data_IF_444260180278
#
_entry.id   IF_444260180278
#
_cell.length_a   1.000
_cell.length_b   1.000
_cell.length_c   1.000
_cell.angle_alpha   90.00
_cell.angle_beta   90.00
_cell.angle_gamma   90.00
#
_symmetry.space_group_name_H-M   'P 1'
#
loop_
_entity.id
_entity.type
_entity.pdbx_description
1 polymer ?
#
# COMPACT_ATOMS: atom_id res chain seq x y z
N UNK A 1 -5.02 -1.91 3.96
CA UNK A 1 -3.02 -1.45 3.88
C UNK A 1 -2.68 -0.59 4.95
N UNK A 2 -1.58 -1.46 5.78
CA UNK A 2 -0.90 -0.79 7.05
C UNK A 2 -0.48 0.37 6.63
N UNK A 3 -0.51 1.36 6.90
CA UNK A 3 0.38 2.66 7.06
C UNK A 3 1.13 2.49 7.42
N UNK A 4 3.12 3.27 6.80
CA UNK A 4 4.32 3.18 7.32
C UNK A 4 4.09 4.11 8.57
N UNK A 5 3.44 5.14 9.16
CA UNK A 5 2.71 5.54 10.32
C UNK A 5 2.16 5.00 11.07
N UNK A 6 1.53 3.95 11.12
CA UNK A 6 1.55 2.75 11.92
C UNK A 6 2.76 2.19 12.57
N UNK A 7 3.06 1.68 11.49
CA UNK A 7 4.24 0.36 12.03
C UNK A 7 5.41 1.22 12.52
N UNK A 8 5.39 2.31 12.51
CA UNK A 8 6.42 3.36 13.11
C UNK A 8 6.19 3.24 14.53
N UNK A 9 4.68 3.76 14.86
CA UNK A 9 4.65 4.84 15.95
C UNK A 9 3.91 3.56 16.68
N UNK A 10 2.96 2.69 16.43
CA UNK A 10 2.48 1.22 16.96
C UNK A 10 3.08 -0.29 16.83
N UNK A 11 4.39 0.09 16.33
CA UNK A 11 4.92 -2.04 16.53
C UNK A 11 5.00 -2.51 16.37
N UNK A 12 5.34 -2.58 18.04
CA UNK A 12 4.83 -3.79 18.48
C UNK A 12 3.02 -4.52 18.66
N UNK A 13 2.41 -3.89 18.43
CA UNK A 13 0.76 -3.45 18.06
C UNK A 13 0.59 -4.44 17.02
N UNK A 14 1.50 -3.55 16.28
CA UNK A 14 1.49 -4.33 14.50
C UNK A 14 2.40 -5.83 14.53
N UNK A 15 3.16 -5.96 15.14
CA UNK A 15 3.94 -7.38 15.31
C UNK A 15 2.69 -7.88 16.12
N UNK A 16 2.03 -7.82 16.86
CA UNK A 16 1.40 -8.61 18.14
C UNK A 16 0.14 -8.98 17.11
N UNK A 17 -0.68 -7.81 15.79
CA UNK A 17 -1.64 -8.16 15.32
C UNK A 17 -1.05 -9.16 13.82
N UNK A 18 -0.36 -9.42 14.10
CA UNK A 18 0.15 -9.83 12.27
C UNK A 18 0.44 -11.14 13.00
N UNK A 19 0.98 -11.53 14.25
CA UNK A 19 1.05 -13.04 15.08
C UNK A 19 -0.07 -13.53 15.52
N UNK A 20 -1.33 -12.56 15.87
CA UNK A 20 -2.78 -13.43 15.88
C UNK A 20 -3.53 -13.71 14.54
N UNK A 21 -2.76 -13.22 13.39
CA UNK A 21 -3.09 -13.80 12.35
C UNK A 21 -2.17 -15.54 11.99
N UNK A 22 -1.42 -15.68 12.69
CA UNK A 22 -0.59 -16.13 12.34
C UNK A 22 0.71 -16.22 11.15
N UNK A 23 0.92 -14.80 10.97
CA UNK A 23 1.69 -14.49 9.61
C UNK A 23 2.98 -14.96 10.15
N UNK A 24 3.92 -15.55 9.24
CA UNK A 24 5.33 -16.04 9.51
C UNK A 24 5.95 -14.92 9.63
N UNK A 25 7.21 -14.99 10.46
CA UNK A 25 7.98 -14.14 10.62
C UNK A 25 7.61 -12.84 10.80
N UNK A 26 6.68 -12.50 11.62
CA UNK A 26 5.97 -10.59 11.49
C UNK A 26 6.88 -9.90 11.95
N UNK A 27 7.40 -10.42 12.82
CA UNK A 27 8.75 -9.08 13.43
C UNK A 27 9.94 -8.67 12.92
N UNK A 28 10.67 -9.68 11.49
CA UNK A 28 10.99 -9.60 10.80
C UNK A 28 10.76 -8.71 9.94
N UNK A 29 9.48 -9.19 9.21
CA UNK A 29 9.29 -8.46 8.01
C UNK A 29 8.46 -6.85 8.44
N UNK A 30 7.91 -6.62 9.83
CA UNK A 30 7.71 -5.05 10.20
C UNK A 30 9.32 -4.37 9.94
N UNK A 31 10.28 -4.95 11.09
CA UNK A 31 11.47 -5.07 10.46
C UNK A 31 12.02 -4.11 9.73
N UNK A 32 12.13 -5.26 8.69
CA UNK A 32 12.63 -4.74 7.50
C UNK A 32 11.90 -3.70 6.65
N UNK A 33 10.92 -3.51 6.56
CA UNK A 33 9.82 -2.11 6.36
C UNK A 33 10.95 -0.96 7.08
N UNK A 34 10.85 -0.85 8.04
CA UNK A 34 11.22 0.24 9.15
C UNK A 34 12.61 0.24 8.67
N UNK A 35 13.51 -0.65 8.05
CA UNK A 35 15.17 -0.44 7.97
C UNK A 35 14.85 0.09 6.29
N UNK A 36 14.03 -0.18 5.76
CA UNK A 36 13.60 0.38 4.14
C UNK A 36 13.51 2.08 4.35
N UNK A 37 12.27 2.05 5.33
CA UNK A 37 11.76 3.67 5.45
C UNK A 37 12.72 4.35 5.84
N UNK A 38 14.21 3.90 6.74
CA UNK A 38 15.12 4.44 7.05
C UNK A 38 16.31 4.61 6.36
N UNK A 39 16.34 4.10 5.75
CA UNK A 39 17.21 3.67 4.26
C UNK A 39 17.02 5.30 3.36
N UNK A 40 15.65 4.71 2.64
CA UNK A 40 14.67 5.78 2.25
C UNK A 40 14.76 7.45 2.56
N UNK A 41 14.69 7.42 3.82
CA UNK A 41 14.60 8.69 4.30
C UNK A 41 16.42 9.67 4.93
N UNK A 42 17.23 8.60 5.07
CA UNK A 42 18.41 9.18 4.98
C UNK A 42 19.07 9.46 3.48
N UNK A 43 18.29 9.27 2.63
CA UNK A 43 19.27 9.05 1.13
C UNK A 43 18.60 10.20 0.96
N UNK A 44 16.81 11.00 1.15
CA UNK A 44 16.21 12.47 0.96
C UNK A 44 16.90 12.67 1.71
N UNK A 45 17.10 13.02 2.64
CA UNK A 45 18.04 14.12 3.57
C UNK A 45 19.02 13.96 3.10
N UNK A 46 20.26 13.37 2.31
CA UNK A 46 20.90 13.46 1.81
C UNK A 46 21.14 14.21 -0.15
N UNK A 47 20.17 13.78 -0.45
CA UNK A 47 19.41 14.27 -1.57
C UNK A 47 19.49 15.70 -1.51
N UNK A 48 18.76 16.58 -0.47
CA UNK A 48 18.05 17.57 -0.15
C UNK A 48 19.42 18.51 -0.60
N UNK A 49 20.10 18.28 1.02
CA UNK A 49 21.57 18.73 0.97
C UNK A 49 22.22 19.12 -0.34
N UNK A 50 22.56 18.16 -0.65
CA UNK A 50 23.12 17.81 -1.70
C UNK A 50 22.65 18.91 -2.90
N UNK A 51 21.27 19.22 -3.00
CA UNK A 51 20.80 19.63 -4.00
C UNK A 51 21.40 21.31 -3.81
N UNK A 52 20.42 21.46 -2.24
CA UNK A 52 21.06 22.75 -1.78
C UNK A 52 22.00 23.33 -2.24
N UNK A 53 23.48 22.32 -1.96
CA UNK A 53 24.67 22.56 -2.36
C UNK A 53 25.33 23.03 -3.44
N UNK A 54 24.21 22.53 -4.48
CA UNK A 54 24.53 22.37 -6.11
C UNK A 54 24.04 23.59 -6.08
N UNK A 55 22.69 24.45 -5.88
CA UNK A 55 22.27 25.73 -6.44
C UNK A 55 22.52 26.65 -5.44
N UNK A 56 23.62 26.24 -4.16
CA UNK A 56 24.98 27.39 -3.98
C UNK A 56 25.84 28.04 -4.72
N UNK A 57 26.37 26.74 -5.39
CA UNK A 57 27.74 26.97 -6.31
C UNK A 57 27.02 27.26 -7.67
N UNK A 58 26.02 27.19 -7.90
CA UNK A 58 25.45 27.53 -9.09
C UNK A 58 25.31 29.17 -9.04
N UNK A 59 24.74 29.62 -8.11
CA UNK A 59 24.93 30.79 -7.68
C UNK A 59 26.02 31.30 -7.77
N UNK A 60 27.41 31.39 -6.97
CA UNK A 60 28.33 31.35 -6.84
C UNK A 60 28.92 31.32 -8.45
N UNK A 61 28.92 30.35 -9.43
CA UNK A 61 29.53 30.55 -10.65
C UNK A 61 28.86 31.43 -11.23
N UNK A 62 27.92 32.09 -11.29
CA UNK A 62 26.98 33.46 -11.97
C UNK A 62 27.81 34.70 -11.41
N UNK A 63 28.04 35.23 -10.08
CA UNK A 63 29.05 35.83 -9.72
C UNK A 63 30.38 35.99 -9.75
N UNK A 64 31.02 34.43 -9.84
CA UNK A 64 32.56 34.30 -10.30
C UNK A 64 32.34 34.88 -11.61
N UNK A 65 31.53 34.44 -12.92
CA UNK A 65 31.73 34.83 -14.05
C UNK A 65 31.69 36.22 -14.36
N UNK A 66 30.89 37.04 -13.53
CA UNK A 66 30.93 38.79 -13.57
C UNK A 66 31.72 39.41 -13.17
N UNK A 67 32.52 38.43 -12.58
CA UNK A 67 33.67 39.03 -11.64
C UNK A 67 35.16 38.82 -12.70
N UNK A 68 35.37 38.21 -13.64
CA UNK A 68 36.34 37.30 -14.58
C UNK A 68 37.31 36.51 -13.93
N UNK A 69 36.65 35.95 -13.19
CA UNK A 69 37.58 34.79 -11.92
C UNK A 69 37.30 33.60 -12.53
N UNK A 70 37.84 33.11 -13.96
CA UNK A 70 37.09 32.10 -14.72
C UNK A 70 37.99 30.80 -14.21
N UNK A 71 38.81 30.73 -13.54
CA UNK A 71 39.46 29.20 -12.70
C UNK A 71 38.55 29.24 -11.65
N UNK A 72 38.07 29.48 -10.48
CA UNK A 72 37.38 29.71 -9.69
C UNK A 72 36.19 29.00 -9.87
N UNK A 73 35.87 29.70 -11.49
CA UNK A 73 33.97 29.45 -11.71
C UNK A 73 34.03 27.98 -12.46
N UNK A 74 35.63 27.18 -13.08
CA UNK A 74 35.49 26.19 -13.21
C UNK A 74 35.36 24.99 -12.41
N UNK A 75 36.26 25.19 -11.18
CA UNK A 75 35.99 24.68 -9.93
C UNK A 75 34.84 24.43 -9.61
N UNK A 76 33.87 25.68 -9.44
CA UNK A 76 32.54 25.61 -8.89
C UNK A 76 31.76 24.60 -9.75
N UNK A 77 31.85 24.71 -11.25
CA UNK A 77 31.43 23.74 -12.04
C UNK A 77 31.64 22.32 -11.87
N UNK A 78 32.85 21.93 -11.78
CA UNK A 78 33.10 20.62 -11.17
C UNK A 78 32.80 19.92 -10.31
N UNK A 79 32.51 21.11 -9.26
CA UNK A 79 31.17 20.53 -7.44
C UNK A 79 30.43 20.60 -8.15
N UNK A 80 29.82 21.26 -9.09
CA UNK A 80 28.01 20.77 -9.45
C UNK A 80 27.87 19.42 -10.38
N UNK A 81 28.97 19.31 -10.87
CA UNK A 81 28.99 18.16 -11.62
C UNK A 81 29.28 16.73 -10.45
N UNK A 82 29.95 16.77 -9.89
CA UNK A 82 30.17 15.86 -8.52
C UNK A 82 28.88 15.71 -7.93
N UNK A 83 28.28 16.77 -7.24
CA UNK A 83 26.89 16.64 -6.87
C UNK A 83 26.21 16.14 -7.22
N UNK A 84 25.97 16.51 -8.76
CA UNK A 84 24.90 15.54 -9.63
C UNK A 84 24.91 14.41 -9.92
N UNK A 85 26.05 14.12 -9.78
CA UNK A 85 26.43 12.41 -10.09
C UNK A 85 26.17 11.79 -8.59
N UNK A 86 26.56 12.12 -7.52
CA UNK A 86 26.21 12.00 -6.12
C UNK A 86 24.97 11.93 -6.05
N UNK A 87 23.87 12.19 -6.27
CA UNK A 87 22.55 13.09 -6.44
C UNK A 87 21.46 11.60 -6.88
N UNK A 88 22.53 11.40 -8.26
CA UNK A 88 22.18 10.40 -8.83
C UNK A 88 21.59 8.88 -8.22
N UNK A 89 22.92 8.68 -7.64
CA UNK A 89 22.73 7.44 -7.13
C UNK A 89 22.25 7.79 -5.75
N UNK A 90 22.31 8.97 -5.01
CA UNK A 90 21.27 9.11 -4.05
C UNK A 90 19.65 8.28 -4.27
N UNK A 91 19.11 9.11 -5.45
CA UNK A 91 18.12 9.00 -6.15
C UNK A 91 17.69 7.43 -6.09
N UNK A 92 18.89 6.85 -7.14
CA UNK A 92 18.57 5.42 -7.18
C UNK A 92 18.49 4.44 -5.78
N UNK A 93 19.60 4.65 -4.83
CA UNK A 93 19.69 3.92 -3.07
C UNK A 93 17.87 4.09 -2.93
N UNK A 94 17.29 5.48 -2.97
CA UNK A 94 15.68 6.00 -2.28
C UNK A 94 14.96 5.04 -2.97
N UNK A 95 15.01 4.86 -4.50
CA UNK A 95 13.87 4.40 -5.19
C UNK A 95 14.09 2.62 -5.29
N UNK A 96 15.23 2.10 -5.11
CA UNK A 96 15.39 0.87 -4.53
C UNK A 96 14.93 0.58 -3.39
N UNK A 97 15.33 1.30 -1.82
CA UNK A 97 14.44 1.39 -1.14
C UNK A 97 13.38 1.09 -0.80
N UNK A 98 12.74 2.43 -1.62
CA UNK A 98 10.98 2.70 -2.08
C UNK A 98 10.31 1.40 -2.00
N UNK A 99 11.22 0.56 -3.33
CA UNK A 99 10.74 -0.61 -3.89
C UNK A 99 10.53 -1.95 -3.45
N UNK A 100 11.76 -2.12 -2.39
CA UNK A 100 12.00 -3.19 -1.58
C UNK A 100 10.94 -2.91 -0.49
N UNK A 101 10.81 -1.82 0.08
CA UNK A 101 9.51 -1.65 1.42
C UNK A 101 8.40 -1.87 0.85
N UNK A 102 8.15 -1.27 -0.69
CA UNK A 102 6.69 -1.73 -1.30
C UNK A 102 6.63 -3.15 -1.06
N UNK A 103 7.23 -3.93 -1.76
CA UNK A 103 7.24 -5.89 -1.72
C UNK A 103 7.06 -6.06 -0.56
N UNK A 104 7.51 -5.77 0.28
CA UNK A 104 7.14 -5.95 1.99
C UNK A 104 5.76 -5.84 1.95
N UNK A 105 5.82 -4.53 2.28
CA UNK A 105 4.23 -4.29 2.35
C UNK A 105 3.11 -4.97 1.84
N UNK A 106 3.68 -5.45 0.35
CA UNK A 106 2.29 -6.04 0.02
C UNK A 106 2.53 -7.60 0.59
N UNK A 107 3.27 -8.36 1.24
CA UNK A 107 3.06 -9.26 1.67
C UNK A 107 2.46 -9.59 2.97
N UNK A 108 2.49 -8.68 3.67
CA UNK A 108 1.62 -8.08 5.10
C UNK A 108 0.44 -7.65 4.89
N UNK A 109 -0.34 -8.72 5.64
CA UNK A 109 -1.90 -8.51 5.80
C UNK A 109 -2.07 -7.54 7.00
N UNK A 110 -3.34 -7.28 6.58
CA UNK A 110 -4.15 -6.00 7.83
C UNK A 110 -4.02 -6.88 9.43
N UNK A 111 -3.90 -5.83 10.02
CA UNK A 111 -3.61 -6.24 10.91
C UNK A 111 -5.49 -6.54 11.72
N UNK A 112 -6.09 -7.60 12.31
CA UNK A 112 -6.98 -7.37 12.77
C UNK A 112 -7.65 -6.06 14.13
N UNK A 113 -8.55 -5.94 13.86
CA UNK A 113 -9.29 -5.78 14.90
C UNK A 113 -8.92 -6.03 16.81
N UNK A 114 -8.86 -5.06 17.73
CA UNK A 114 -8.31 -5.80 18.93
C UNK A 114 -9.29 -6.91 19.74
N UNK A 115 -10.48 -7.13 19.61
CA UNK A 115 -11.76 -7.92 19.82
C UNK A 115 -11.83 -8.67 18.81
N UNK A 116 -10.90 -8.86 17.37
CA UNK A 116 -10.94 -10.35 17.37
C UNK A 116 -10.44 -11.21 17.81
N UNK A 117 -10.90 -12.54 18.36
CA UNK A 117 -10.42 -13.19 18.73
C UNK A 117 -9.43 -14.37 17.91
N UNK A 118 -7.94 -14.31 18.23
CA UNK A 118 -7.00 -15.46 17.41
C UNK A 118 -7.60 -16.65 16.95
N UNK A 119 -7.16 -17.08 15.82
CA UNK A 119 -7.97 -18.15 15.07
C UNK A 119 -7.22 -17.96 13.60
N UNK A 120 -7.18 -19.35 12.89
CA UNK A 120 -6.61 -19.91 11.76
C UNK A 120 -7.61 -20.16 10.89
N UNK A 121 -8.62 -20.29 10.92
CA UNK A 121 -9.80 -20.21 9.90
C UNK A 121 -11.30 -19.83 10.70
N UNK A 122 -12.90 -19.94 9.83
CA UNK A 122 -13.96 -19.80 9.55
C UNK A 122 -14.36 -20.65 11.03
N UNK A 123 -14.08 -21.75 11.48
CA UNK A 123 -14.29 -22.62 12.61
C UNK A 123 -13.76 -21.62 14.36
N UNK A 124 -12.93 -20.70 13.65
CA UNK A 124 -12.03 -19.89 15.42
C UNK A 124 -13.18 -18.72 15.72
N UNK A 125 -14.07 -18.30 14.58
CA UNK A 125 -14.65 -17.78 14.25
C UNK A 125 -16.04 -17.09 15.75
N UNK A 126 -16.19 -16.51 16.41
CA UNK A 126 -17.00 -16.02 17.45
C UNK A 126 -18.09 -15.26 17.68
N UNK A 127 -19.24 -15.96 17.85
CA UNK A 127 -20.54 -15.49 17.46
C UNK A 127 -20.97 -14.29 18.29
N UNK A 128 -20.66 -13.03 17.83
CA UNK A 128 -20.65 -12.09 18.46
C UNK A 128 -22.48 -11.37 19.26
N UNK A 129 -22.96 -11.27 17.82
CA UNK A 129 -24.79 -11.20 17.86
C UNK A 129 -25.31 -12.15 17.11
N UNK A 130 -26.31 -12.97 17.97
CA UNK A 130 -27.70 -13.59 17.26
C UNK A 130 -28.82 -12.90 17.24
N UNK A 131 -29.42 -12.79 16.19
CA UNK A 131 -31.09 -11.94 16.07
C UNK A 131 -32.11 -12.66 14.80
N UNK A 132 -33.15 -12.54 15.27
CA UNK A 132 -33.99 -12.89 14.25
C UNK A 132 -34.39 -14.48 14.22
N UNK A 133 -35.47 -15.26 13.68
CA UNK A 133 -35.57 -16.87 13.71
C UNK A 133 -35.47 -16.71 12.42
N UNK A 134 -34.34 -18.56 12.87
CA UNK A 134 -33.92 -18.38 11.23
C UNK A 134 -35.27 -19.87 10.84
N UNK A 135 -35.33 -19.17 9.28
CA UNK A 135 -36.70 -20.01 9.10
C UNK A 135 -36.27 -21.11 8.37
N UNK A 136 -36.95 -22.41 8.48
CA UNK A 136 -37.11 -23.79 8.52
C UNK A 136 -37.54 -23.51 6.52
N UNK A 137 -36.41 -24.18 5.78
CA UNK A 137 -36.06 -23.84 4.71
C UNK A 137 -36.57 -25.33 3.79
N UNK A 138 -36.58 -26.23 4.80
CA UNK A 138 -36.81 -27.16 3.99
C UNK A 138 -35.97 -28.58 2.86
N UNK A 139 -35.67 -29.07 2.96
CA UNK A 139 -34.79 -29.70 2.05
C UNK A 139 -34.77 -29.38 0.22
N UNK A 140 -36.23 -28.60 0.28
CA UNK A 140 -35.92 -28.54 -1.48
C UNK A 140 -35.62 -26.70 -1.47
N UNK A 141 -34.83 -26.16 -0.75
CA UNK A 141 -34.45 -24.89 -0.21
C UNK A 141 -33.56 -24.83 -1.88
N UNK A 142 -33.52 -23.80 -2.77
CA UNK A 142 -33.09 -23.44 -3.73
C UNK A 142 -32.27 -22.19 -3.02
N UNK A 143 -30.67 -22.49 -3.41
CA UNK A 143 -29.45 -21.35 -3.35
C UNK A 143 -29.78 -20.10 -4.09
N UNK A 144 -29.48 -19.38 -3.37
CA UNK A 144 -29.30 -17.60 -3.98
C UNK A 144 -29.03 -17.74 -5.32
N UNK A 145 -27.92 -18.02 -6.10
CA UNK A 145 -27.89 -17.93 -7.45
C UNK A 145 -29.36 -18.48 -8.48
N UNK A 146 -29.75 -19.93 -7.76
CA UNK A 146 -30.84 -20.22 -8.55
C UNK A 146 -32.29 -19.51 -8.49
N UNK A 147 -32.30 -18.48 -7.22
CA UNK A 147 -33.30 -17.72 -7.15
C UNK A 147 -33.57 -16.75 -8.04
N UNK A 148 -31.93 -15.84 -7.87
CA UNK A 148 -31.73 -15.29 -9.11
C UNK A 148 -31.78 -15.47 -10.50
N UNK A 149 -31.59 -16.72 -11.26
CA UNK A 149 -31.88 -17.10 -12.39
C UNK A 149 -33.61 -17.51 -12.49
N UNK A 150 -34.48 -17.86 -11.19
CA UNK A 150 -35.74 -18.50 -11.89
C UNK A 150 -36.61 -16.94 -11.91
N UNK A 151 -36.08 -15.74 -11.11
CA UNK A 151 -36.57 -14.78 -11.17
C UNK A 151 -36.41 -14.00 -11.40
N UNK A 152 -35.17 -14.27 -12.51
CA UNK A 152 -34.42 -13.72 -13.72
C UNK A 152 -34.44 -11.59 -13.41
N UNK A 153 -33.14 -11.80 -11.91
CA UNK A 153 -33.02 -10.85 -11.35
C UNK A 153 -31.58 -10.52 -11.81
N UNK A 154 -30.46 -11.25 -12.42
CA UNK A 154 -29.11 -11.26 -12.74
C UNK A 154 -28.64 -11.92 -13.85
N UNK A 155 -28.42 -11.38 -14.66
CA UNK A 155 -27.43 -12.27 -15.89
C UNK A 155 -26.28 -12.03 -15.76
N UNK A 156 -25.61 -13.20 -15.37
CA UNK A 156 -24.55 -13.63 -15.03
C UNK A 156 -23.36 -13.61 -16.97
N UNK A 157 -24.54 -13.77 -17.76
CA UNK A 157 -23.56 -14.27 -18.90
C UNK A 157 -23.69 -13.08 -19.93
N UNK A 158 -24.66 -12.05 -19.50
CA UNK A 158 -24.80 -10.85 -20.17
C UNK A 158 -22.84 -9.92 -19.44
N UNK A 159 -22.91 -10.23 -18.09
CA UNK A 159 -21.81 -9.88 -16.78
C UNK A 159 -20.48 -10.00 -18.15
N UNK A 160 -20.27 -11.46 -18.51
CA UNK A 160 -19.26 -11.85 -18.94
C UNK A 160 -18.66 -10.84 -19.89
N UNK A 161 -19.95 -10.83 -21.20
CA UNK A 161 -20.24 -10.27 -22.25
C UNK A 161 -19.82 -9.03 -21.99
N UNK A 162 -19.74 -8.07 -21.35
CA UNK A 162 -19.63 -6.70 -20.91
C UNK A 162 -18.39 -6.79 -20.35
N UNK A 163 -18.01 -7.05 -19.29
CA UNK A 163 -16.92 -6.79 -18.50
C UNK A 163 -15.93 -8.25 -18.02
N UNK A 164 -16.14 -9.12 -18.28
CA UNK A 164 -15.41 -10.12 -17.69
C UNK A 164 -16.51 -11.41 -16.71
N UNK A 165 -15.36 -12.73 -16.24
CA UNK A 165 -15.79 -13.28 -15.36
C UNK A 165 -16.15 -12.41 -14.41
N UNK A 166 -17.45 -12.89 -13.70
CA UNK A 166 -17.76 -12.52 -11.65
C UNK A 166 -18.40 -11.82 -11.99
N UNK A 167 -18.66 -10.98 -13.05
CA UNK A 167 -19.83 -9.72 -12.79
C UNK A 167 -21.07 -9.84 -13.04
N UNK A 168 -22.29 -9.42 -12.22
CA UNK A 168 -23.32 -9.46 -12.35
C UNK A 168 -23.99 -8.56 -13.01
N UNK A 169 -25.18 -8.61 -13.88
CA UNK A 169 -25.80 -7.53 -14.48
C UNK A 169 -27.23 -7.32 -13.93
N UNK A 170 -27.59 -6.87 -13.05
CA UNK A 170 -28.34 -6.79 -12.22
C UNK A 170 -29.89 -6.24 -13.48
N UNK A 171 -31.10 -7.20 -13.34
CA UNK A 171 -32.18 -6.54 -14.30
C UNK A 171 -33.21 -6.17 -13.23
N UNK A 172 -33.98 -5.71 -14.23
CA UNK A 172 -35.54 -5.08 -13.68
C UNK A 172 -35.54 -4.43 -11.99
N UNK A 173 -36.18 -5.34 -10.94
CA UNK A 173 -36.56 -4.81 -10.33
C UNK A 173 -35.46 -5.26 -8.88
N UNK A 174 -34.54 -5.87 -9.76
CA UNK A 174 -32.76 -6.37 -8.83
C UNK A 174 -32.30 -5.04 -9.10
N UNK A 175 -32.28 -4.27 -10.13
CA UNK A 175 -31.66 -3.50 -10.30
C UNK A 175 -31.82 -1.77 -10.11
N UNK A 176 -33.30 -1.95 -9.26
CA UNK A 176 -33.83 -0.94 -8.49
C UNK A 176 -33.50 -1.00 -7.34
N UNK A 177 -33.69 -2.27 -7.12
CA UNK A 177 -33.36 -3.04 -5.50
C UNK A 177 -31.96 -2.67 -5.05
N UNK A 178 -30.50 -2.44 -5.75
CA UNK A 178 -29.61 -2.68 -5.55
C UNK A 178 -29.09 -1.16 -5.35
N UNK A 179 -29.82 -0.46 -5.77
CA UNK A 179 -29.86 1.11 -5.90
C UNK A 179 -30.44 1.81 -4.90
N UNK A 180 -31.54 0.86 -4.33
CA UNK A 180 -32.20 1.32 -3.13
C UNK A 180 -31.32 1.34 -1.87
N UNK A 181 -30.61 0.11 -1.21
CA UNK A 181 -29.68 -0.18 -0.43
C UNK A 181 -28.54 0.54 -0.05
#
# INVERSE_FOLDING_TARGET
MLTLKLISEETERVIKGLEKKHFPNAREAVEKVLEYDKIRREAQQKLDTNKQQANQFAKQIGALMKEGKKEEAESAKAQVANLKADGKALEEIMEKAQQDMTNVLLEIPNIPCDEVPEGKDAADNVVVKEGGEKPNLGPDALCHWDLLKKYNLVDFDLGVKITGAGFPVYIGKMARFQRAL
#
